data_IF_245722230179
#
_entry.id   IF_245722230179
#
_cell.length_a   1.000
_cell.length_b   1.000
_cell.length_c   1.000
_cell.angle_alpha   90.00
_cell.angle_beta   90.00
_cell.angle_gamma   90.00
#
_symmetry.space_group_name_H-M   'P 1'
#
loop_
_entity.id
_entity.type
_entity.pdbx_description
1 polymer ?
#
# COMPACT_ATOMS: atom_id res chain seq x y z
N UNK A 1 7.75 -11.63 -16.57
CA UNK A 1 6.96 -11.91 -15.35
C UNK A 1 7.44 -12.57 -13.58
N UNK A 2 8.25 -13.17 -13.96
CA UNK A 2 9.41 -13.68 -12.48
C UNK A 2 9.78 -12.40 -11.34
N UNK A 3 10.12 -11.16 -11.77
CA UNK A 3 10.67 -10.28 -10.55
C UNK A 3 9.33 -8.97 -10.38
N UNK A 4 8.00 -9.34 -10.38
CA UNK A 4 6.66 -8.75 -10.36
C UNK A 4 6.32 -9.21 -9.35
N UNK A 5 6.66 -10.57 -9.22
CA UNK A 5 5.82 -11.77 -8.68
C UNK A 5 6.66 -11.86 -7.25
N UNK A 6 8.28 -11.61 -7.22
CA UNK A 6 8.60 -12.32 -6.32
C UNK A 6 8.78 -10.59 -5.38
N UNK A 7 8.73 -9.75 -6.04
CA UNK A 7 8.07 -8.46 -5.52
C UNK A 7 6.66 -8.33 -4.44
N UNK A 8 5.93 -9.02 -5.09
CA UNK A 8 4.55 -9.49 -4.24
C UNK A 8 5.09 -9.97 -3.18
N UNK A 9 5.71 -10.97 -3.66
CA UNK A 9 5.81 -12.47 -2.58
C UNK A 9 6.85 -11.76 -1.31
N UNK A 10 7.88 -10.70 -1.58
CA UNK A 10 8.38 -9.88 -0.39
C UNK A 10 7.41 -8.70 0.35
N UNK A 11 6.45 -8.43 -0.21
CA UNK A 11 5.18 -7.50 0.55
C UNK A 11 4.55 -8.20 1.02
N UNK A 12 4.12 -9.20 0.94
CA UNK A 12 3.37 -10.13 1.77
C UNK A 12 4.29 -10.90 2.97
N UNK A 13 5.32 -11.62 2.52
CA UNK A 13 6.51 -11.77 4.04
C UNK A 13 6.47 -10.29 4.53
N UNK A 14 6.80 -9.21 3.89
CA UNK A 14 7.05 -8.61 4.97
C UNK A 14 5.66 -8.15 6.10
N UNK A 15 5.29 -8.00 5.33
CA UNK A 15 3.33 -7.76 6.08
C UNK A 15 3.08 -8.86 6.89
N UNK A 16 2.98 -10.00 6.71
CA UNK A 16 3.30 -11.32 7.61
C UNK A 16 4.04 -11.40 8.40
N UNK A 17 4.99 -11.16 8.59
CA UNK A 17 6.25 -11.42 9.40
C UNK A 17 6.04 -9.85 10.35
N UNK A 18 6.17 -8.79 10.36
CA UNK A 18 5.89 -7.54 10.85
C UNK A 18 4.79 -7.56 11.73
N UNK A 19 3.18 -8.23 11.14
CA UNK A 19 2.24 -8.72 12.16
C UNK A 19 2.19 -9.52 13.09
N UNK A 20 3.46 -10.54 13.06
CA UNK A 20 3.74 -11.46 13.81
C UNK A 20 4.89 -11.29 14.95
N UNK A 21 5.75 -10.42 14.75
CA UNK A 21 6.95 -10.16 15.24
C UNK A 21 6.52 -8.85 16.44
N UNK A 22 5.46 -7.86 15.82
CA UNK A 22 5.30 -6.60 16.61
C UNK A 22 3.53 -6.57 16.93
N UNK A 23 3.36 -6.13 17.88
CA UNK A 23 2.04 -6.04 18.08
C UNK A 23 1.73 -4.11 18.37
N UNK A 24 2.70 -3.69 18.16
CA UNK A 24 2.88 -2.01 18.36
C UNK A 24 2.52 -1.68 16.92
N UNK A 25 1.11 -0.69 16.88
CA UNK A 25 0.75 -0.11 16.02
C UNK A 25 1.51 1.22 15.26
N UNK A 26 2.52 1.37 16.26
CA UNK A 26 3.39 2.67 15.77
C UNK A 26 4.25 2.26 14.66
N UNK A 27 4.66 0.57 14.58
CA UNK A 27 5.82 0.19 14.36
C UNK A 27 5.11 -0.36 12.93
N UNK A 28 4.23 -0.61 13.40
CA UNK A 28 3.09 -0.98 11.67
C UNK A 28 2.87 -0.16 10.71
N UNK A 29 2.38 1.08 11.39
CA UNK A 29 2.27 2.45 10.66
C UNK A 29 3.30 3.03 10.38
N UNK A 30 4.37 2.97 10.50
CA UNK A 30 6.01 2.97 10.11
C UNK A 30 6.36 2.49 8.93
N UNK A 31 5.65 0.91 9.22
CA UNK A 31 6.03 -0.01 7.84
C UNK A 31 4.94 0.25 6.72
N UNK A 32 3.85 0.52 7.11
CA UNK A 32 2.88 0.92 6.05
C UNK A 32 3.15 2.17 5.48
N UNK A 33 3.45 3.25 5.90
CA UNK A 33 3.89 4.49 5.76
C UNK A 33 5.40 4.24 4.39
N UNK A 34 5.87 3.67 5.02
CA UNK A 34 7.23 3.33 4.14
C UNK A 34 6.67 2.62 2.48
N UNK A 35 5.91 1.47 3.13
CA UNK A 35 4.94 0.99 1.59
C UNK A 35 4.78 1.54 0.93
N UNK A 36 3.95 2.54 1.34
CA UNK A 36 3.09 3.79 0.63
C UNK A 36 3.99 4.67 0.06
N UNK A 37 5.03 5.41 0.46
CA UNK A 37 6.54 5.76 -0.32
C UNK A 37 6.77 4.96 -1.57
N UNK A 38 6.76 4.01 -1.29
CA UNK A 38 7.36 2.95 -2.03
C UNK A 38 5.99 2.93 -3.91
N UNK A 39 4.90 2.64 -3.30
CA UNK A 39 3.72 2.82 -3.72
C UNK A 39 3.75 4.04 -5.02
N UNK A 40 3.84 5.23 -4.50
CA UNK A 40 4.05 6.52 -4.64
C UNK A 40 5.34 6.67 -6.01
N UNK A 41 6.02 5.99 -5.62
CA UNK A 41 7.66 6.10 -6.01
C UNK A 41 7.29 5.18 -7.42
N UNK A 42 6.81 3.77 -7.24
CA UNK A 42 6.41 3.03 -8.65
C UNK A 42 5.21 3.64 -9.67
N UNK A 43 4.37 4.26 -8.95
CA UNK A 43 3.65 5.11 -9.56
C UNK A 43 4.41 6.23 -10.84
N UNK A 44 5.61 6.76 -10.30
CA UNK A 44 5.92 8.10 -10.34
C UNK A 44 7.23 7.42 -11.84
N UNK A 45 7.49 6.00 -11.20
CA UNK A 45 8.60 5.27 -12.53
C UNK A 45 7.97 5.48 -13.76
N UNK A 46 6.51 4.63 -13.42
CA UNK A 46 5.71 4.21 -14.71
C UNK A 46 4.92 5.32 -15.24
N UNK A 47 5.64 6.57 -14.79
CA UNK A 47 4.96 7.90 -15.91
C UNK A 47 5.76 8.16 -17.16
N UNK A 48 6.56 7.30 -17.41
CA UNK A 48 7.54 7.08 -18.43
C UNK A 48 6.95 6.44 -19.47
N UNK A 49 5.94 5.61 -19.24
CA UNK A 49 5.10 5.02 -19.82
C UNK A 49 4.07 5.86 -20.97
N UNK A 50 3.65 6.90 -20.03
CA UNK A 50 2.66 8.03 -20.68
C UNK A 50 1.62 7.77 -19.60
N UNK A 51 1.15 9.39 -19.85
CA UNK A 51 0.15 9.66 -19.01
C UNK A 51 -1.36 8.36 -18.95
N UNK A 52 -1.83 8.15 -20.40
CA UNK A 52 -2.47 7.72 -20.47
C UNK A 52 -2.81 6.17 -19.55
N UNK A 53 -1.68 5.32 -19.16
CA UNK A 53 -1.73 4.36 -18.36
C UNK A 53 -2.18 4.78 -17.43
N UNK A 54 -2.59 5.38 -16.57
CA UNK A 54 -3.29 6.10 -15.19
C UNK A 54 -4.82 5.85 -15.56
N UNK A 55 -5.22 6.22 -16.14
CA UNK A 55 -6.92 6.86 -16.92
C UNK A 55 -7.45 5.94 -17.85
N UNK A 56 -6.47 5.07 -18.43
CA UNK A 56 -7.22 4.31 -19.70
C UNK A 56 -7.36 2.83 -19.13
N UNK A 57 -8.25 2.91 -18.19
CA UNK A 57 -8.40 1.20 -17.27
C UNK A 57 -8.81 0.06 -18.44
N UNK A 58 -9.31 1.00 -19.05
CA UNK A 58 -10.33 -0.13 -20.44
C UNK A 58 -9.05 -0.83 -21.31
N UNK A 59 -7.64 -0.08 -21.63
CA UNK A 59 -6.79 -0.75 -22.47
C UNK A 59 -5.81 -2.02 -21.80
N UNK A 60 -5.91 -2.13 -20.02
CA UNK A 60 -4.87 -2.31 -19.13
C UNK A 60 -5.27 -3.61 -19.31
N UNK A 61 -3.90 -4.30 -19.76
CA UNK A 61 -3.30 -5.76 -20.12
C UNK A 61 -3.31 -6.52 -18.81
N UNK A 62 -3.42 -8.12 -18.21
CA UNK A 62 -3.57 -8.19 -16.87
C UNK A 62 -2.11 -8.39 -16.71
N UNK A 63 -1.02 -7.85 -17.07
CA UNK A 63 -0.37 -7.40 -16.53
C UNK A 63 0.06 -6.31 -16.15
N UNK A 64 -0.57 -4.95 -16.51
CA UNK A 64 -0.82 -3.38 -16.49
C UNK A 64 -1.74 -3.18 -15.17
N UNK A 65 -2.89 -4.80 -15.04
CA UNK A 65 -3.85 -4.86 -13.29
C UNK A 65 -2.79 -5.44 -12.47
N UNK A 66 -1.90 -6.07 -13.11
CA UNK A 66 -0.96 -6.53 -12.08
C UNK A 66 -0.07 -5.73 -11.16
N UNK A 67 0.34 -4.64 -12.68
CA UNK A 67 1.60 -3.50 -12.03
C UNK A 67 0.94 -2.26 -11.75
N UNK A 68 -0.08 -1.80 -11.91
CA UNK A 68 -0.83 -0.38 -11.69
C UNK A 68 -1.87 -0.47 -10.88
N UNK A 69 -2.90 -1.99 -11.09
CA UNK A 69 -4.11 -1.92 -10.38
C UNK A 69 -3.74 -2.06 -9.10
N UNK A 70 -2.87 -3.21 -8.76
CA UNK A 70 -2.88 -3.56 -7.27
C UNK A 70 -1.96 -2.64 -6.67
N UNK A 71 -1.31 -1.98 -7.20
CA UNK A 71 -0.38 -0.17 -6.29
C UNK A 71 -1.56 0.47 -6.44
N UNK A 72 -2.43 0.67 -6.86
CA UNK A 72 -3.77 1.60 -6.66
C UNK A 72 -4.64 0.94 -5.12
N UNK A 73 -4.68 -0.81 -5.51
CA UNK A 73 -5.48 -0.58 -4.41
C UNK A 73 -4.65 -1.16 -3.04
N UNK A 74 -3.09 -1.31 -3.29
CA UNK A 74 -2.48 -1.43 -1.71
C UNK A 74 -1.91 -0.20 -1.46
N UNK A 75 -1.81 0.84 -2.51
CA UNK A 75 -2.04 2.62 -2.02
C UNK A 75 -2.99 3.29 -0.98
N UNK A 76 -4.39 2.43 -1.43
CA UNK A 76 -5.60 2.91 -0.96
C UNK A 76 -5.59 2.29 0.36
N UNK A 77 -5.44 1.14 0.43
CA UNK A 77 -5.68 0.16 1.65
C UNK A 77 -4.55 0.88 2.62
N UNK A 78 -3.34 1.26 2.60
CA UNK A 78 -2.28 1.77 3.48
C UNK A 78 -2.95 3.34 3.66
N UNK A 79 -3.30 4.26 2.92
CA UNK A 79 -3.85 5.31 2.99
C UNK A 79 -4.86 5.42 4.00
N UNK A 80 -5.88 4.36 3.98
CA UNK A 80 -7.15 4.14 4.86
C UNK A 80 -6.75 3.75 6.23
N UNK A 81 -5.81 2.79 6.56
CA UNK A 81 -5.27 2.08 7.57
C UNK A 81 -4.29 3.39 8.33
N UNK A 82 -3.34 4.19 7.25
CA UNK A 82 -2.84 5.42 8.15
C UNK A 82 -3.99 6.66 8.38
N UNK A 83 -5.13 6.93 8.01
CA UNK A 83 -5.64 8.13 8.28
C UNK A 83 -6.44 6.91 9.34
N UNK A 84 -6.83 6.34 9.68
CA UNK A 84 -7.54 5.75 10.80
C UNK A 84 -8.81 4.88 10.69
N UNK A 85 -9.50 5.01 8.97
CA UNK A 85 -10.73 4.35 8.51
C UNK A 85 -10.40 3.09 9.11
N UNK A 86 -11.38 2.75 9.65
CA UNK A 86 -11.57 0.96 10.18
C UNK A 86 -11.63 1.61 11.96
N UNK A 87 -10.78 2.21 12.46
CA UNK A 87 -10.61 2.08 13.58
C UNK A 87 -11.64 3.43 14.42
N UNK A 88 -12.68 2.44 14.55
CA UNK A 88 -13.74 3.00 15.51
C UNK A 88 -13.43 2.40 16.85
N UNK A 89 -13.02 3.68 17.41
CA UNK A 89 -13.59 3.56 19.18
C UNK A 89 -12.21 3.69 20.19
N UNK A 90 -10.95 3.51 19.68
CA UNK A 90 -9.67 3.62 20.64
C UNK A 90 -8.86 5.12 20.49
N UNK A 91 -8.92 6.00 19.51
CA UNK A 91 -8.48 7.22 19.49
C UNK A 91 -9.00 8.01 19.95
N UNK A 92 -10.28 8.18 20.17
CA UNK A 92 -11.21 9.18 20.77
C UNK A 92 -11.30 9.22 22.26
N UNK A 93 -10.81 8.41 22.80
CA UNK A 93 -10.63 8.07 24.23
C UNK A 93 -9.68 8.49 24.76
N UNK A 94 -8.08 8.78 23.89
CA UNK A 94 -7.35 9.18 24.67
C UNK A 94 -6.98 10.27 23.98
N UNK A 95 -7.78 11.43 23.17
CA UNK A 95 -7.76 12.25 23.13
C UNK A 95 -8.75 13.48 23.86
N UNK A 96 -9.39 12.44 24.85
CA UNK A 96 -10.67 12.79 25.54
C UNK A 96 -10.20 12.84 27.14
N UNK A 97 -8.80 11.96 27.28
CA UNK A 97 -8.27 11.81 28.81
C UNK A 97 -7.27 12.29 28.98
N UNK A 98 -6.14 13.50 28.13
CA UNK A 98 -5.34 14.17 28.04
C UNK A 98 -5.43 15.41 28.36
#
# INVERSE_FOLDING_TARGET
>A
MSQLANLYFAFALTEALVLRSTSDLRVWRTVLFCLLVADFGHLYTVSALGPKIYWNVFEWNAIDWGNIGYVYFAALMRVAFLTGVGFVGKGERLRKAA
#
